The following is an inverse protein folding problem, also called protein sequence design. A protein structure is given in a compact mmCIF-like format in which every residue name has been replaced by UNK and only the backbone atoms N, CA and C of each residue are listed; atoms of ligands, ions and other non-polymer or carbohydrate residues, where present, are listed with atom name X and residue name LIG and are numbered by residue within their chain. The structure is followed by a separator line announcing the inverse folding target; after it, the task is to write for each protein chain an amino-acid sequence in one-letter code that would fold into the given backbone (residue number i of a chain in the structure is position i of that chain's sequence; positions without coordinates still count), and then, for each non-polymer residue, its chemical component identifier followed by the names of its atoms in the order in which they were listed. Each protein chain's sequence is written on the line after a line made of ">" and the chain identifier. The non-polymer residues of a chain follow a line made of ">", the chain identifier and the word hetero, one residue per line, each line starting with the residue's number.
data_IF_504488171979
#
_entry.id   IF_504488171979
#
_cell.length_a   1.000
_cell.length_b   1.000
_cell.length_c   1.000
_cell.angle_alpha   90.00
_cell.angle_beta   90.00
_cell.angle_gamma   90.00
#
_symmetry.space_group_name_H-M   'P 1'
#
loop_
_entity.id
_entity.type
_entity.pdbx_description
1 polymer ?
#
# COMPACT_ATOMS: atom_id res chain seq x y z
N UNK A 1 -14.53 -6.31 -3.61
CA UNK A 1 -13.95 -6.82 -3.13
C UNK A 1 -12.84 -6.50 -2.59
N UNK A 2 -12.60 -6.78 -0.89
CA UNK A 2 -11.35 -6.16 -0.24
C UNK A 2 -10.02 -6.88 -0.82
N UNK A 3 -10.11 -8.31 -1.38
CA UNK A 3 -8.99 -9.39 -1.05
C UNK A 3 -8.15 -9.36 -0.32
N UNK A 4 -8.92 -9.65 1.13
CA UNK A 4 -8.06 -9.93 2.11
C UNK A 4 -7.56 -11.46 2.40
N UNK A 5 -6.71 -11.61 2.84
CA UNK A 5 -6.40 -13.46 2.83
C UNK A 5 -6.43 -12.92 4.56
N UNK A 6 -7.26 -14.60 5.66
CA UNK A 6 -6.70 -14.66 6.62
C UNK A 6 -5.22 -15.68 6.48
N UNK A 7 -4.78 -15.05 7.89
CA UNK A 7 -3.21 -15.21 7.80
C UNK A 7 -2.91 -16.11 9.10
N UNK A 8 -4.02 -16.07 10.33
CA UNK A 8 -3.91 -17.03 11.37
C UNK A 8 -5.12 -16.79 12.26
N UNK A 9 -5.79 -18.43 12.49
CA UNK A 9 -6.48 -18.19 13.11
C UNK A 9 -6.41 -18.97 14.65
N UNK A 10 -7.83 -18.22 15.97
CA UNK A 10 -7.43 -19.26 17.13
C UNK A 10 -9.03 -19.35 17.25
N UNK A 11 -9.79 -19.80 18.05
CA UNK A 11 -11.04 -19.74 18.54
C UNK A 11 -11.69 -18.44 18.95
N UNK A 12 -10.87 -17.69 19.47
CA UNK A 12 -11.22 -16.13 19.77
C UNK A 12 -10.62 -14.95 19.00
N UNK A 13 -9.84 -15.39 17.98
CA UNK A 13 -8.83 -14.26 17.12
C UNK A 13 -9.15 -14.44 16.15
N UNK A 14 -8.67 -13.52 14.88
CA UNK A 14 -8.55 -13.72 13.58
C UNK A 14 -8.02 -12.74 13.51
N UNK A 15 -6.85 -13.25 12.32
CA UNK A 15 -5.78 -12.38 11.75
C UNK A 15 -5.62 -12.15 10.23
N UNK A 16 -5.60 -10.86 9.67
CA UNK A 16 -6.01 -10.66 8.39
C UNK A 16 -4.86 -9.50 8.06
N UNK A 17 -4.70 -10.44 6.81
CA UNK A 17 -4.05 -8.67 5.32
C UNK A 17 -4.47 -8.60 4.64
N UNK A 18 -4.32 -7.67 3.99
CA UNK A 18 -5.04 -6.62 3.22
C UNK A 18 -4.01 -5.91 2.38
N UNK A 19 -3.70 -5.97 1.27
CA UNK A 19 -3.06 -5.03 0.42
C UNK A 19 -3.78 -4.57 -0.39
N UNK A 20 -3.58 -2.54 -0.19
CA UNK A 20 -4.17 -1.88 -1.37
C UNK A 20 -3.91 -0.74 -0.72
N UNK A 21 -4.13 0.49 -1.59
CA UNK A 21 -4.21 1.42 -1.28
C UNK A 21 -5.07 2.05 0.00
N UNK A 22 -4.94 3.22 0.74
CA UNK A 22 -5.16 3.65 1.75
C UNK A 22 -6.92 3.85 1.85
N UNK A 23 -7.52 4.13 0.94
CA UNK A 23 -8.78 4.41 1.26
C UNK A 23 -9.54 2.06 1.24
N UNK A 24 -9.08 1.55 0.83
CA UNK A 24 -9.09 0.72 0.84
C UNK A 24 -9.29 -0.29 2.14
N UNK A 25 -7.68 0.51 3.16
CA UNK A 25 -7.92 -0.45 4.20
C UNK A 25 -8.46 0.38 5.23
N UNK A 26 -8.95 1.64 4.96
CA UNK A 26 -9.76 2.20 5.86
C UNK A 26 -11.24 2.03 5.47
N UNK A 27 -11.62 1.63 4.58
CA UNK A 27 -12.99 1.05 4.50
C UNK A 27 -12.99 -0.48 4.90
N UNK A 28 -12.05 -1.41 5.57
CA UNK A 28 -11.81 -2.54 5.68
C UNK A 28 -12.18 -2.26 7.42
N UNK A 29 -11.16 -1.48 7.54
CA UNK A 29 -11.06 -0.89 9.14
C UNK A 29 -12.33 -0.72 9.84
N UNK A 30 -13.71 0.37 8.89
CA UNK A 30 -14.79 0.65 9.01
C UNK A 30 -15.76 -0.57 8.87
N UNK A 31 -15.56 -1.62 8.30
CA UNK A 31 -15.90 -2.83 8.23
C UNK A 31 -15.89 -3.56 9.35
N UNK A 32 -15.08 -3.77 9.92
CA UNK A 32 -14.86 -4.33 11.46
C UNK A 32 -14.44 -4.00 12.51
N UNK A 33 -15.38 -2.53 12.56
CA UNK A 33 -15.01 -1.64 13.85
C UNK A 33 -16.10 -2.12 15.19
N UNK A 34 -17.26 -2.84 14.73
CA UNK A 34 -17.84 -3.72 15.38
C UNK A 34 -17.50 -4.74 15.90
N UNK A 35 -16.79 -5.81 15.20
CA UNK A 35 -16.47 -6.82 15.96
C UNK A 35 -15.13 -6.49 16.52
N UNK A 36 -14.79 -5.36 16.96
CA UNK A 36 -13.69 -5.55 18.29
C UNK A 36 -11.83 -5.85 17.76
N UNK A 37 -11.48 -4.35 17.03
CA UNK A 37 -10.51 -4.85 16.36
C UNK A 37 -9.42 -4.68 17.74
N UNK A 38 -8.70 -5.46 18.00
CA UNK A 38 -7.54 -5.59 18.86
C UNK A 38 -6.07 -5.16 18.45
N UNK A 39 -5.50 -5.08 17.80
CA UNK A 39 -4.76 -4.38 17.01
C UNK A 39 -4.74 -4.42 15.64
N UNK A 40 -3.56 -3.23 15.31
CA UNK A 40 -3.73 -2.94 13.87
C UNK A 40 -2.31 -2.58 13.68
N UNK A 41 -1.68 -3.22 12.61
CA UNK A 41 -0.18 -2.83 12.13
C UNK A 41 -0.43 -2.23 10.78
N UNK A 42 0.22 -0.96 9.79
CA UNK A 42 0.55 -1.09 8.62
C UNK A 42 1.50 -0.74 8.34
N UNK A 43 2.37 -0.43 7.32
CA UNK A 43 3.42 -0.24 6.72
C UNK A 43 3.97 1.26 5.96
N UNK A 44 2.60 1.82 6.28
CA UNK A 44 2.66 2.80 4.91
C UNK A 44 2.50 2.70 3.59
N UNK A 45 2.65 3.77 2.61
CA UNK A 45 2.88 3.89 1.47
C UNK A 45 4.05 3.03 0.94
N UNK A 46 3.98 2.18 0.29
CA UNK A 46 5.45 1.16 -0.80
C UNK A 46 4.93 1.11 -1.87
N UNK A 47 6.04 2.12 -2.59
CA UNK A 47 5.99 2.08 -4.06
C UNK A 47 7.31 1.53 -5.17
N UNK A 48 7.19 0.76 -6.11
CA UNK A 48 7.92 0.35 -6.93
C UNK A 48 7.34 0.95 -8.41
N UNK A 49 8.56 1.34 -9.18
CA UNK A 49 8.02 1.48 -10.51
C UNK A 49 7.62 0.47 -11.37
N UNK A 50 6.68 0.71 -12.46
CA UNK A 50 6.80 -0.63 -13.32
C UNK A 50 7.24 -0.72 -14.52
N UNK A 51 7.94 -1.60 -14.80
CA UNK A 51 8.25 -2.13 -16.21
C UNK A 51 9.79 -1.95 -16.26
N UNK A 52 10.13 -0.76 -17.05
CA UNK A 52 11.75 -1.20 -17.23
C UNK A 52 12.44 -0.23 -16.45
N UNK A 53 11.96 1.19 -16.06
CA UNK A 53 12.38 1.93 -15.00
C UNK A 53 12.63 1.54 -13.88
N UNK A 54 13.86 1.27 -13.19
CA UNK A 54 14.48 0.51 -11.70
C UNK A 54 15.17 1.93 -11.06
N UNK A 55 15.04 2.05 -9.57
CA UNK A 55 16.29 2.46 -8.75
C UNK A 55 17.47 2.45 -8.75
N UNK A 56 18.35 1.96 -10.03
CA UNK A 56 19.29 2.01 -10.61
C UNK A 56 18.96 2.89 -12.03
N UNK A 57 18.43 3.37 -12.45
CA UNK A 57 18.49 3.96 -13.85
C UNK A 57 18.70 5.56 -13.47
N UNK A 58 19.87 5.74 -13.73
CA UNK A 58 20.61 6.80 -14.00
C UNK A 58 20.15 8.04 -15.29
N UNK A 59 19.60 7.73 -15.60
CA UNK A 59 18.76 8.74 -17.06
C UNK A 59 17.86 9.36 -16.62
N UNK A 60 16.84 8.85 -15.16
CA UNK A 60 15.49 9.48 -14.56
C UNK A 60 15.84 10.81 -13.93
N UNK A 61 16.65 11.40 -13.85
CA UNK A 61 16.77 12.63 -13.18
C UNK A 61 16.82 13.65 -14.38
N UNK A 62 17.49 13.54 -15.45
CA UNK A 62 17.61 13.94 -16.82
C UNK A 62 15.97 14.13 -17.45
N UNK A 63 15.46 12.65 -17.90
CA UNK A 63 14.29 12.88 -18.29
C UNK A 63 13.07 13.21 -17.42
N UNK A 64 13.00 12.99 -16.26
CA UNK A 64 11.65 13.36 -15.65
C UNK A 64 11.59 14.63 -14.82
N UNK A 65 12.84 15.06 -14.52
CA UNK A 65 12.68 16.22 -13.43
C UNK A 65 13.52 17.30 -13.70
N UNK A 66 14.46 17.51 -14.73
CA UNK A 66 15.39 18.62 -15.33
C UNK A 66 14.78 18.69 -16.98
N UNK A 67 14.15 18.34 -17.57
CA UNK A 67 13.62 18.46 -19.00
C UNK A 67 12.38 19.66 -19.17
N UNK A 68 11.56 19.19 -17.72
CA UNK A 68 10.50 20.97 -17.37
C UNK A 68 10.86 21.89 -16.62
N UNK A 69 12.50 22.02 -16.07
CA UNK A 69 13.29 23.10 -15.47
C UNK A 69 13.36 24.31 -16.62
N UNK A 70 13.92 23.69 -17.65
CA UNK A 70 14.80 24.76 -18.66
C UNK A 70 14.44 25.20 -20.07
N UNK A 71 12.39 25.18 -19.60
CA UNK A 71 11.67 25.61 -20.49
C UNK A 71 11.01 26.88 -20.10
N UNK A 72 11.68 27.21 -19.42
CA UNK A 72 11.23 28.92 -19.38
C UNK A 72 12.43 30.03 -19.41
#
# INVERSE_FOLDING_TARGET
>A
MFRASVVDMSRETLTIAVIGDEGKAAALLDLLRDLGILEVVRTGTIAIERGRNTIYDNNKEKGEFNYGKNVL
#
